data_IF_209904842466
#
_entry.id   IF_209904842466
#
_cell.length_a   1.000
_cell.length_b   1.000
_cell.length_c   1.000
_cell.angle_alpha   90.00
_cell.angle_beta   90.00
_cell.angle_gamma   90.00
#
_symmetry.space_group_name_H-M   'P 1'
#
loop_
_entity.id
_entity.type
_entity.pdbx_description
1 polymer ?
#
# COMPACT_ATOMS: atom_id res chain seq x y z
N UNK A 1 17.51 -0.08 -67.49
CA UNK A 1 17.68 1.00 -66.57
C UNK A 1 16.50 0.75 -65.69
N UNK A 2 16.47 -0.21 -64.97
CA UNK A 2 14.71 -0.32 -64.26
C UNK A 2 15.26 -0.19 -62.52
N UNK A 3 14.19 1.08 -62.71
CA UNK A 3 13.93 2.00 -61.73
C UNK A 3 13.42 0.77 -60.02
N UNK A 4 13.81 0.63 -58.84
CA UNK A 4 13.80 0.46 -57.67
C UNK A 4 12.82 0.92 -57.10
N UNK A 5 11.67 0.77 -56.99
CA UNK A 5 10.70 1.07 -56.06
C UNK A 5 11.06 0.99 -55.16
N UNK A 6 11.04 1.92 -53.84
CA UNK A 6 11.16 1.90 -52.30
C UNK A 6 10.15 1.08 -52.03
N UNK A 7 10.14 0.74 -50.53
CA UNK A 7 9.26 0.54 -49.69
C UNK A 7 9.36 0.51 -48.27
N UNK A 8 9.00 1.95 -48.32
CA UNK A 8 9.37 2.39 -46.93
C UNK A 8 8.73 1.99 -45.71
N UNK A 9 8.99 0.94 -45.05
CA UNK A 9 8.61 -0.08 -43.76
C UNK A 9 8.30 1.47 -43.14
N UNK A 10 6.95 2.03 -42.78
CA UNK A 10 6.69 3.19 -41.80
C UNK A 10 6.40 2.00 -40.72
N UNK A 11 6.88 2.00 -39.76
CA UNK A 11 6.75 1.43 -38.27
C UNK A 11 5.60 1.76 -37.89
N UNK A 12 4.75 1.16 -37.87
CA UNK A 12 3.50 1.43 -37.24
C UNK A 12 3.78 1.70 -35.52
N UNK A 13 3.42 2.98 -35.30
CA UNK A 13 3.69 2.81 -33.38
C UNK A 13 2.32 1.59 -32.79
N UNK A 14 3.08 1.60 -31.66
CA UNK A 14 1.52 1.23 -30.80
C UNK A 14 0.29 2.11 -30.66
N UNK A 15 -0.82 1.27 -30.84
CA UNK A 15 -1.98 2.22 -30.17
C UNK A 15 -2.25 1.33 -29.16
N UNK A 16 -2.88 1.87 -28.27
CA UNK A 16 -3.30 0.97 -26.79
C UNK A 16 -4.42 1.23 -26.90
N UNK A 17 -5.14 0.25 -26.43
CA UNK A 17 -6.57 -0.05 -26.52
C UNK A 17 -7.12 0.02 -25.03
N UNK A 18 -8.44 -0.22 -24.35
CA UNK A 18 -9.01 0.22 -23.31
C UNK A 18 -8.26 0.13 -22.20
N UNK A 19 -7.61 -0.67 -21.74
CA UNK A 19 -6.48 -1.08 -20.81
C UNK A 19 -5.62 0.50 -20.57
N UNK A 20 -4.68 0.45 -21.69
CA UNK A 20 -3.45 1.33 -22.58
C UNK A 20 -4.17 2.73 -21.87
N UNK A 21 -5.40 3.14 -22.01
CA UNK A 21 -5.89 4.48 -22.04
C UNK A 21 -6.88 4.54 -21.11
N UNK A 22 -6.79 3.79 -19.88
CA UNK A 22 -7.72 3.78 -18.40
C UNK A 22 -7.40 4.84 -17.31
N UNK A 23 -7.92 5.67 -16.82
CA UNK A 23 -7.91 6.39 -16.02
C UNK A 23 -6.70 6.04 -15.05
N UNK A 24 -6.06 6.95 -14.50
CA UNK A 24 -4.80 6.27 -13.18
C UNK A 24 -4.77 7.01 -12.22
N UNK A 25 -4.70 6.38 -10.95
CA UNK A 25 -4.48 7.17 -9.70
C UNK A 25 -3.05 7.55 -9.01
N UNK A 26 -1.65 8.42 -9.69
CA UNK A 26 -1.06 8.32 -9.82
C UNK A 26 -0.64 8.31 -7.80
N UNK A 27 -1.07 8.87 -7.27
CA UNK A 27 -0.53 8.61 -5.78
C UNK A 27 -0.60 7.49 -5.06
N UNK A 28 -0.91 6.58 -5.67
CA UNK A 28 -1.17 4.66 -5.33
C UNK A 28 0.42 4.45 -5.74
N UNK A 29 0.57 3.35 -4.34
CA UNK A 29 1.95 2.63 -4.28
C UNK A 29 2.21 1.82 -5.42
N UNK A 30 0.99 1.15 -5.74
CA UNK A 30 1.01 0.25 -7.07
C UNK A 30 0.03 0.84 -7.82
N UNK A 31 0.99 0.05 -9.18
CA UNK A 31 -0.22 0.87 -10.89
C UNK A 31 -1.67 0.14 -10.34
N UNK A 32 -2.26 1.15 -10.59
CA UNK A 32 -4.13 1.47 -10.09
C UNK A 32 -4.69 2.30 -10.95
N UNK A 33 -5.31 1.91 -11.54
CA UNK A 33 -6.83 2.22 -12.55
C UNK A 33 -7.75 2.87 -11.96
N UNK A 34 -8.37 3.74 -12.46
CA UNK A 34 -9.56 4.10 -11.67
C UNK A 34 -9.82 5.84 -11.69
N UNK A 35 -10.88 5.99 -11.34
CA UNK A 35 -11.26 7.22 -11.45
C UNK A 35 -11.98 8.41 -10.33
N UNK A 36 -11.81 7.47 -9.30
CA UNK A 36 -11.88 8.11 -7.51
C UNK A 36 -11.09 7.12 -6.79
N UNK A 37 -10.25 7.94 -5.68
CA UNK A 37 -9.49 7.21 -4.62
C UNK A 37 -10.17 6.40 -3.83
N UNK A 38 -11.45 6.70 -3.38
CA UNK A 38 -12.21 6.01 -2.83
C UNK A 38 -13.17 4.77 -2.75
N UNK A 39 -13.37 4.57 -4.44
CA UNK A 39 -14.09 3.07 -5.18
C UNK A 39 -12.90 2.09 -4.73
N UNK A 40 -13.84 1.25 -3.87
CA UNK A 40 -13.42 -0.36 -3.96
C UNK A 40 -12.36 -0.90 -4.85
N UNK A 41 -10.88 -1.42 -4.53
CA UNK A 41 -9.78 -2.16 -5.20
C UNK A 41 -10.18 -3.48 -5.47
N UNK A 42 -9.95 -4.02 -6.86
CA UNK A 42 -9.86 -5.04 -6.98
C UNK A 42 -8.54 -5.18 -7.55
N UNK A 43 -7.75 -6.18 -6.88
CA UNK A 43 -6.09 -7.04 -7.13
C UNK A 43 -6.59 -7.84 -7.80
N UNK A 44 -5.74 -7.33 -8.79
CA UNK A 44 -4.97 -8.15 -9.63
C UNK A 44 -3.81 -8.68 -9.93
N UNK A 45 -3.57 -10.31 -9.80
CA UNK A 45 -2.49 -10.73 -10.07
C UNK A 45 -1.65 -11.14 -11.51
N UNK A 46 -0.92 -10.94 -11.84
CA UNK A 46 -0.41 -11.09 -12.93
C UNK A 46 1.06 -11.42 -13.18
N UNK A 47 1.44 -11.98 -14.40
CA UNK A 47 2.92 -12.47 -14.53
C UNK A 47 3.82 -11.75 -15.90
N UNK A 48 4.39 -11.01 -16.12
CA UNK A 48 4.66 -10.83 -17.93
C UNK A 48 4.93 -11.80 -18.77
N UNK A 49 5.37 -12.91 -18.18
CA UNK A 49 5.76 -14.20 -18.81
C UNK A 49 4.54 -15.18 -18.68
N UNK A 50 3.62 -14.87 -18.46
CA UNK A 50 2.46 -15.78 -18.21
C UNK A 50 1.47 -15.36 -19.46
N UNK A 51 1.54 -16.60 -20.05
CA UNK A 51 0.79 -16.29 -21.48
C UNK A 51 -1.05 -16.34 -20.69
N UNK A 52 -1.32 -17.17 -19.89
CA UNK A 52 -2.29 -16.94 -19.15
C UNK A 52 -2.47 -15.55 -18.66
N UNK A 53 -1.47 -14.85 -18.25
CA UNK A 53 -2.02 -13.47 -17.55
C UNK A 53 -2.20 -12.92 -18.87
N UNK A 54 -1.55 -12.95 -20.19
CA UNK A 54 -1.51 -11.84 -21.33
C UNK A 54 -3.05 -12.50 -21.93
N UNK A 55 -3.80 -13.44 -21.93
CA UNK A 55 -5.08 -13.68 -22.36
C UNK A 55 -5.80 -12.90 -21.52
N UNK A 56 -5.71 -12.92 -19.95
CA UNK A 56 -6.39 -12.29 -19.23
C UNK A 56 -6.18 -10.93 -19.12
N UNK A 57 -5.13 -10.15 -19.83
CA UNK A 57 -5.17 -8.74 -19.78
C UNK A 57 -5.66 -8.34 -21.15
N UNK A 58 -5.70 -9.15 -22.12
CA UNK A 58 -6.12 -8.43 -23.74
C UNK A 58 -7.85 -9.09 -23.70
N UNK A 59 -8.53 -9.97 -22.91
CA UNK A 59 -9.57 -10.10 -22.53
C UNK A 59 -10.74 -10.04 -21.61
N UNK A 60 -9.98 -10.45 -20.00
CA UNK A 60 -10.83 -10.24 -19.20
C UNK A 60 -10.74 -8.90 -18.35
N UNK A 61 -9.57 -8.24 -18.93
CA UNK A 61 -9.43 -7.26 -17.80
C UNK A 61 -10.07 -6.01 -18.82
N UNK A 62 -9.78 -6.19 -20.05
CA UNK A 62 -10.82 -5.09 -20.99
C UNK A 62 -12.40 -5.03 -20.86
N UNK A 63 -12.79 -6.38 -20.28
CA UNK A 63 -14.18 -5.67 -19.65
C UNK A 63 -14.38 -5.52 -18.32
N UNK A 64 -13.39 -5.85 -17.43
CA UNK A 64 -13.74 -5.21 -16.25
C UNK A 64 -13.69 -3.90 -16.26
N UNK A 65 -12.22 -3.06 -16.78
CA UNK A 65 -12.11 -1.75 -17.40
C UNK A 65 -13.68 -1.50 -18.13
N UNK A 66 -13.84 -1.89 -19.04
CA UNK A 66 -15.20 -1.02 -19.17
C UNK A 66 -16.47 -1.12 -18.41
N UNK A 67 -16.79 -1.82 -17.78
CA UNK A 67 -18.26 -2.51 -17.13
C UNK A 67 -18.14 -1.39 -15.45
N UNK A 68 -16.70 -1.39 -15.13
CA UNK A 68 -16.71 -1.18 -13.89
C UNK A 68 -15.57 -0.16 -13.60
N UNK A 69 -14.40 0.63 -13.90
CA UNK A 69 -13.27 1.24 -13.61
C UNK A 69 -14.03 2.75 -14.84
N UNK A 70 -14.41 2.50 -16.12
CA UNK A 70 -14.73 3.37 -16.39
C UNK A 70 -15.96 4.32 -16.07
N UNK A 71 -17.35 3.33 -15.49
CA UNK A 71 -18.51 4.05 -14.87
C UNK A 71 -18.00 4.52 -13.31
N UNK A 72 -16.72 4.10 -12.94
CA UNK A 72 -16.23 4.72 -11.66
C UNK A 72 -16.78 4.30 -10.59
N UNK A 73 -17.21 2.64 -10.87
CA UNK A 73 -17.56 1.73 -9.62
C UNK A 73 -16.43 1.23 -8.71
N UNK A 74 -15.10 1.01 -9.71
CA UNK A 74 -13.74 -0.28 -8.83
C UNK A 74 -12.88 0.69 -9.37
N UNK A 75 -12.06 0.50 -8.78
CA UNK A 75 -10.84 0.74 -8.92
C UNK A 75 -9.50 -0.36 -9.45
N UNK A 76 -9.02 -0.91 -10.29
CA UNK A 76 -8.04 -1.97 -10.02
C UNK A 76 -6.51 -1.86 -10.16
N UNK A 77 -6.14 -2.83 -9.04
CA UNK A 77 -4.63 -2.52 -8.93
C UNK A 77 -4.09 -3.64 -9.08
N UNK A 78 -2.80 -3.39 -9.69
CA UNK A 78 -1.98 -4.37 -10.12
C UNK A 78 -0.32 -5.14 -9.28
N UNK A 79 -0.58 -6.26 -8.80
CA UNK A 79 0.17 -6.89 -8.24
C UNK A 79 1.00 -8.05 -9.35
N UNK A 80 2.63 -7.79 -9.21
CA UNK A 80 2.97 -8.51 -9.90
C UNK A 80 3.70 -9.87 -9.55
N UNK A 81 3.14 -10.74 -9.38
CA UNK A 81 3.87 -12.08 -8.88
C UNK A 81 4.51 -12.82 -9.49
N UNK A 82 5.80 -12.44 -9.09
CA UNK A 82 7.32 -13.36 -9.38
C UNK A 82 8.08 -14.30 -8.84
N UNK A 83 7.21 -14.48 -7.76
CA UNK A 83 8.08 -15.59 -7.05
C UNK A 83 6.49 -16.75 -6.48
N UNK A 84 6.80 -18.10 -6.57
CA UNK A 84 6.22 -18.98 -5.75
C UNK A 84 5.66 -18.89 -4.37
N UNK A 85 4.09 -18.80 -3.99
CA UNK A 85 3.77 -18.13 -2.93
C UNK A 85 4.17 -19.64 -1.57
N UNK A 86 4.40 -21.20 -2.33
CA UNK A 86 4.45 -21.98 -2.17
C UNK A 86 6.36 -22.32 -1.80
N UNK A 87 7.12 -21.57 -2.38
CA UNK A 87 8.37 -21.42 -2.73
C UNK A 87 9.42 -20.41 -3.01
N UNK A 88 9.21 -19.25 -2.09
CA UNK A 88 9.47 -18.06 -2.16
C UNK A 88 10.73 -17.80 -2.86
N UNK A 89 11.59 -18.60 -2.52
CA UNK A 89 12.82 -18.24 -3.40
C UNK A 89 13.07 -18.77 -4.76
N UNK A 90 11.98 -19.49 -5.13
CA UNK A 90 11.61 -20.06 -6.79
C UNK A 90 10.84 -19.22 -7.34
N UNK A 91 10.58 -18.47 -8.64
CA UNK A 91 10.58 -17.81 -9.70
C UNK A 91 8.80 -18.68 -9.98
N UNK A 92 8.24 -17.99 -10.15
CA UNK A 92 6.64 -18.58 -10.66
C UNK A 92 6.07 -19.07 -11.51
N UNK A 93 6.64 -18.77 -13.06
CA UNK A 93 6.71 -19.08 -14.48
C UNK A 93 7.37 -20.24 -15.24
N UNK A 94 9.10 -19.46 -14.62
CA UNK A 94 10.14 -19.69 -15.10
C UNK A 94 11.17 -20.00 -14.41
N UNK A 95 12.31 -20.80 -14.78
CA UNK A 95 13.44 -20.40 -13.67
C UNK A 95 14.54 -19.51 -13.63
N UNK A 96 13.36 -18.26 -14.39
CA UNK A 96 14.40 -17.18 -15.03
C UNK A 96 14.15 -15.50 -14.05
N UNK A 97 15.46 -14.95 -13.63
CA UNK A 97 14.89 -13.77 -13.01
C UNK A 97 14.53 -12.44 -14.25
N UNK A 98 14.30 -12.56 -15.26
CA UNK A 98 13.63 -11.70 -16.32
C UNK A 98 12.05 -11.73 -15.12
N UNK A 99 11.26 -12.44 -14.65
CA UNK A 99 9.85 -11.68 -14.74
C UNK A 99 10.24 -10.87 -13.14
N UNK A 100 11.12 -10.86 -12.20
CA UNK A 100 11.37 -9.97 -11.02
C UNK A 100 11.68 -9.33 -11.73
N UNK A 101 12.85 -9.07 -12.98
CA UNK A 101 13.45 -7.83 -13.76
C UNK A 101 12.28 -7.04 -14.27
N UNK A 102 11.12 -7.67 -14.70
CA UNK A 102 10.31 -7.35 -15.53
C UNK A 102 8.83 -5.97 -14.98
N UNK A 103 9.36 -7.34 -13.27
CA UNK A 103 8.09 -6.47 -12.69
C UNK A 103 9.03 -5.43 -11.55
N UNK A 104 10.31 -5.03 -11.59
CA UNK A 104 10.72 -4.08 -11.14
C UNK A 104 10.62 -3.17 -12.28
N UNK A 105 11.04 -3.49 -12.78
CA UNK A 105 10.88 -2.26 -14.80
C UNK A 105 9.58 -1.54 -14.35
N UNK A 106 8.33 -2.51 -14.26
CA UNK A 106 7.00 -1.74 -14.41
C UNK A 106 6.36 -1.40 -13.11
N UNK A 107 7.28 -1.22 -12.22
CA UNK A 107 7.28 -0.32 -10.83
C UNK A 107 8.05 0.66 -11.22
N UNK A 108 9.00 0.85 -11.46
CA UNK A 108 9.92 1.87 -11.80
C UNK A 108 9.05 2.93 -13.11
N UNK A 109 8.49 2.45 -13.88
CA UNK A 109 7.40 2.94 -15.06
C UNK A 109 6.55 3.69 -14.60
N UNK A 110 5.85 3.13 -13.21
CA UNK A 110 4.79 3.38 -12.00
C UNK A 110 5.14 4.66 -11.39
N UNK A 111 6.54 4.66 -10.83
CA UNK A 111 7.28 5.78 -9.64
C UNK A 111 7.22 6.83 -10.55
N UNK A 112 8.22 6.68 -11.76
CA UNK A 112 8.73 7.72 -12.66
C UNK A 112 7.46 8.44 -13.48
N UNK A 113 6.84 7.81 -14.27
CA UNK A 113 5.90 8.18 -15.51
C UNK A 113 4.74 7.56 -15.09
N UNK A 114 3.75 7.58 -14.33
CA UNK A 114 2.41 6.86 -13.84
C UNK A 114 1.47 7.37 -15.03
N UNK A 115 1.64 8.74 -15.52
CA UNK A 115 1.16 8.77 -16.97
C UNK A 115 1.06 7.87 -18.70
N UNK A 116 2.37 7.09 -18.26
CA UNK A 116 2.43 6.15 -19.28
C UNK A 116 2.54 5.20 -19.12
N UNK A 117 2.14 4.42 -17.59
CA UNK A 117 2.07 2.93 -17.26
C UNK A 117 1.33 2.04 -17.83
N UNK A 118 0.09 2.90 -18.53
CA UNK A 118 -0.81 1.70 -18.47
C UNK A 118 -0.26 1.30 -20.23
N UNK A 119 -0.49 2.33 -21.26
CA UNK A 119 0.47 2.21 -22.52
C UNK A 119 1.56 1.10 -22.08
N UNK A 120 2.55 1.21 -21.49
CA UNK A 120 3.23 0.16 -21.03
C UNK A 120 3.19 -0.83 -21.26
N UNK A 121 2.43 -1.32 -20.36
CA UNK A 121 1.94 -2.52 -19.64
C UNK A 121 0.69 -2.97 -20.61
N UNK A 122 -0.26 -2.41 -21.87
CA UNK A 122 -0.66 -3.05 -22.58
C UNK A 122 0.15 -3.52 -23.59
N UNK A 123 1.27 -2.48 -23.93
CA UNK A 123 2.41 -3.02 -25.17
C UNK A 123 3.41 -4.03 -24.42
N UNK A 124 3.21 -4.48 -23.14
CA UNK A 124 4.56 -5.53 -22.58
C UNK A 124 3.32 -7.15 -23.19
N UNK A 125 2.16 -6.69 -23.15
CA UNK A 125 0.97 -8.21 -22.87
C UNK A 125 0.67 -8.02 -24.33
N UNK A 126 1.04 -7.61 -25.40
CA UNK A 126 0.90 -7.25 -26.78
C UNK A 126 1.89 -8.17 -27.34
N UNK A 127 3.34 -7.68 -27.03
CA UNK A 127 4.38 -8.39 -27.39
C UNK A 127 5.00 -9.52 -26.66
N UNK A 128 4.34 -10.77 -26.31
CA UNK A 128 5.04 -11.49 -25.74
C UNK A 128 5.02 -12.33 -26.70
N UNK A 129 6.54 -12.33 -27.10
CA UNK A 129 7.09 -13.41 -28.15
C UNK A 129 8.36 -13.37 -27.13
N UNK A 130 8.91 -13.22 -26.00
CA UNK A 130 10.41 -13.31 -25.41
C UNK A 130 10.07 -14.33 -24.32
N UNK A 131 10.42 -15.43 -24.19
CA UNK A 131 10.59 -16.23 -23.14
C UNK A 131 11.83 -15.33 -21.94
N UNK A 132 11.94 -14.69 -22.15
CA UNK A 132 12.82 -13.92 -20.98
C UNK A 132 13.10 -12.44 -20.94
N UNK A 133 13.03 -11.42 -19.83
CA UNK A 133 13.52 -10.09 -19.92
C UNK A 133 14.51 -9.48 -19.84
N UNK A 134 15.39 -9.42 -20.60
CA UNK A 134 16.72 -8.81 -20.52
C UNK A 134 16.67 -7.29 -19.97
N UNK A 135 17.80 -6.30 -19.90
CA UNK A 135 17.25 -5.23 -19.30
C UNK A 135 17.38 -4.49 -20.25
N UNK A 136 18.51 -4.43 -21.76
CA UNK A 136 18.29 -4.32 -22.98
C UNK A 136 16.85 -4.02 -23.77
N UNK A 137 16.12 -5.30 -23.41
CA UNK A 137 14.56 -5.20 -24.15
C UNK A 137 14.04 -4.74 -23.26
N UNK A 138 14.00 -4.85 -22.05
CA UNK A 138 13.16 -3.81 -20.68
C UNK A 138 13.12 -2.03 -21.50
N UNK A 139 14.17 -1.52 -21.80
CA UNK A 139 14.70 -0.39 -21.97
C UNK A 139 13.72 -0.38 -23.54
N UNK A 140 14.24 -0.60 -24.16
CA UNK A 140 13.71 -0.28 -25.66
C UNK A 140 12.00 -0.98 -25.73
N UNK A 141 11.77 -1.75 -24.91
CA UNK A 141 10.25 -1.46 -24.74
C UNK A 141 9.09 -0.88 -24.08
N UNK A 142 9.89 -0.10 -23.10
CA UNK A 142 9.66 1.08 -22.21
C UNK A 142 9.64 2.61 -23.67
N UNK A 143 10.81 2.32 -23.99
CA UNK A 143 10.88 3.39 -25.25
C UNK A 143 9.66 3.40 -26.31
N UNK A 144 9.62 1.98 -26.98
CA UNK A 144 8.37 1.85 -28.33
C UNK A 144 6.84 1.84 -26.88
N UNK A 145 7.10 1.80 -25.78
CA UNK A 145 5.76 1.70 -25.53
C UNK A 145 5.09 3.68 -25.03
N UNK A 146 6.12 4.83 -25.37
CA UNK A 146 5.57 6.23 -25.44
C UNK A 146 6.82 6.49 -23.77
N UNK A 147 7.66 5.56 -22.90
CA UNK A 147 8.04 6.06 -21.53
C UNK A 147 9.26 6.61 -22.37
N UNK A 148 9.40 7.89 -21.46
CA UNK A 148 10.76 8.75 -22.05
C UNK A 148 11.92 8.78 -20.53
N UNK A 149 11.61 8.53 -19.24
CA UNK A 149 12.57 8.84 -18.35
C UNK A 149 13.27 7.33 -18.28
N UNK A 150 13.81 6.83 -19.59
CA UNK A 150 13.73 5.06 -19.60
C UNK A 150 15.26 4.55 -18.89
N UNK A 151 16.28 5.67 -18.90
CA UNK A 151 17.92 5.69 -18.17
C UNK A 151 16.95 5.86 -17.00
N UNK A 152 16.37 6.73 -15.87
CA UNK A 152 16.14 6.91 -14.59
C UNK A 152 15.55 5.81 -14.00
N UNK A 153 14.66 5.31 -14.94
CA UNK A 153 13.67 3.69 -14.77
C UNK A 153 14.68 2.45 -14.45
N UNK A 154 15.08 2.63 -15.59
CA UNK A 154 16.56 1.32 -15.57
C UNK A 154 17.36 1.42 -14.23
N UNK A 155 17.67 2.75 -14.05
CA UNK A 155 19.26 3.17 -12.96
C UNK A 155 18.25 2.67 -11.47
N UNK A 156 16.91 3.12 -11.18
CA UNK A 156 16.03 2.56 -10.33
C UNK A 156 16.44 1.32 -10.08
N UNK A 157 15.23 0.69 -11.06
CA UNK A 157 14.97 -1.09 -11.28
C UNK A 157 16.42 -1.94 -10.88
N UNK A 158 17.44 -1.44 -11.56
CA UNK A 158 18.28 -2.38 -11.91
C UNK A 158 19.23 -2.38 -10.72
N UNK A 159 18.97 -1.19 -9.80
CA UNK A 159 19.95 -1.21 -8.19
C UNK A 159 18.85 -1.65 -6.89
N UNK A 160 17.71 -2.54 -7.72
CA UNK A 160 17.23 -2.83 -6.65
C UNK A 160 15.95 -2.37 -5.85
N UNK A 161 16.27 -0.93 -6.02
CA UNK A 161 14.95 -0.51 -5.27
C UNK A 161 13.81 -0.86 -5.49
N UNK A 162 12.96 -1.67 -6.17
CA UNK A 162 11.60 -2.04 -5.98
C UNK A 162 11.66 -3.69 -5.69
N UNK A 163 12.78 -3.96 -5.15
CA UNK A 163 13.03 -5.31 -4.67
C UNK A 163 11.33 -6.03 -3.81
N UNK A 164 11.49 -4.87 -2.59
CA UNK A 164 10.97 -5.13 -1.64
C UNK A 164 8.98 -5.14 -2.33
N UNK A 165 8.85 -4.19 -3.14
CA UNK A 165 7.40 -4.36 -3.82
C UNK A 165 7.22 -5.30 -4.39
N UNK A 166 8.44 -6.29 -5.26
CA UNK A 166 7.82 -7.00 -5.82
C UNK A 166 8.04 -8.54 -4.67
N UNK A 167 8.81 -8.23 -3.78
CA UNK A 167 8.28 -9.26 -2.72
C UNK A 167 7.11 -9.12 -1.57
N UNK A 168 6.38 -8.22 -1.69
CA UNK A 168 5.43 -7.71 -1.42
C UNK A 168 3.93 -8.14 -1.70
N UNK A 169 4.04 -8.77 -3.04
CA UNK A 169 2.76 -8.85 -3.90
C UNK A 169 3.00 -10.67 -3.75
N UNK A 170 4.17 -11.45 -3.56
CA UNK A 170 4.47 -12.75 -3.08
C UNK A 170 3.67 -12.89 -1.88
N UNK A 171 4.02 -12.30 -0.65
CA UNK A 171 3.21 -12.53 0.83
C UNK A 171 2.15 -12.18 0.55
N UNK A 172 1.27 -11.02 0.08
CA UNK A 172 -0.15 -10.42 -0.07
C UNK A 172 -0.67 -12.09 -0.53
N UNK A 173 -0.30 -12.39 -1.72
CA UNK A 173 -0.78 -13.77 -2.31
C UNK A 173 -0.53 -15.25 -1.05
N UNK A 174 0.33 -15.04 -0.48
CA UNK A 174 0.35 -16.08 0.50
C UNK A 174 -0.49 -16.37 1.54
N UNK A 175 -1.01 -14.68 2.11
CA UNK A 175 -1.66 -14.07 3.17
C UNK A 175 -3.13 -14.50 2.93
N UNK A 176 -3.49 -14.52 1.39
CA UNK A 176 -4.73 -14.70 0.71
C UNK A 176 -5.02 -16.08 0.37
N UNK A 177 -3.66 -17.10 0.03
CA UNK A 177 -3.95 -18.07 -0.76
C UNK A 177 -4.05 -18.33 -1.86
N UNK A 178 -3.57 -17.63 -2.50
CA UNK A 178 -3.13 -17.02 -4.06
C UNK A 178 -2.64 -17.67 -4.31
N UNK A 179 -2.54 -19.11 -5.31
CA UNK A 179 -1.51 -19.73 -5.74
C UNK A 179 -0.76 -19.15 -7.09
N UNK A 180 -1.49 -18.78 -7.91
CA UNK A 180 -0.56 -18.52 -9.52
C UNK A 180 -1.16 -17.46 -9.99
N UNK A 181 -1.17 -17.13 -11.14
CA UNK A 181 -1.39 -16.23 -12.31
C UNK A 181 -2.32 -16.51 -13.38
N UNK A 182 -2.85 -15.67 -13.56
CA UNK A 182 -3.41 -14.37 -13.16
C UNK A 182 -4.89 -14.94 -11.78
N UNK A 183 -4.90 -14.01 -11.41
CA UNK A 183 -5.33 -13.92 -9.90
C UNK A 183 -6.25 -12.70 -10.26
N UNK A 184 -7.73 -12.73 -9.71
CA UNK A 184 -8.20 -11.48 -9.24
C UNK A 184 -9.03 -11.65 -7.90
N UNK A 185 -8.52 -10.67 -6.74
CA UNK A 185 -9.03 -10.70 -5.46
C UNK A 185 -10.09 -9.26 -5.31
N UNK A 186 -10.84 -9.56 -4.53
CA UNK A 186 -11.97 -8.71 -3.94
C UNK A 186 -12.10 -9.12 -2.52
N UNK A 187 -12.19 -8.54 -1.55
CA UNK A 187 -12.26 -8.87 -0.14
C UNK A 187 -11.43 -10.43 -0.21
N UNK A 188 -11.73 -11.20 0.63
CA UNK A 188 -10.95 -12.03 1.22
C UNK A 188 -10.84 -13.28 -0.36
N UNK A 189 -11.94 -12.95 -0.70
CA UNK A 189 -12.18 -14.14 -1.81
C UNK A 189 -11.26 -13.69 -2.98
N UNK A 190 -10.79 -14.78 -3.54
CA UNK A 190 -10.00 -14.40 -4.85
C UNK A 190 -10.40 -15.43 -5.84
N UNK A 191 -10.19 -15.53 -7.31
CA UNK A 191 -10.27 -16.33 -8.20
C UNK A 191 -9.88 -16.53 -9.75
N UNK A 192 -9.41 -17.24 -9.94
CA UNK A 192 -8.31 -17.40 -11.38
C UNK A 192 -8.61 -16.64 -12.21
N UNK A 193 -7.94 -15.65 -12.99
CA UNK A 193 -8.60 -14.70 -14.05
C UNK A 193 -9.45 -14.98 -15.09
N UNK A 194 -8.65 -16.12 -15.85
CA UNK A 194 -9.20 -16.45 -17.09
C UNK A 194 -10.66 -17.64 -16.51
N UNK A 195 -11.42 -17.06 -15.94
CA UNK A 195 -13.01 -17.80 -15.69
C UNK A 195 -14.16 -17.23 -16.60
N UNK A 196 -15.20 -18.15 -16.57
CA UNK A 196 -16.35 -17.62 -17.72
C UNK A 196 -17.45 -16.86 -17.10
N UNK A 197 -17.36 -16.46 -15.51
CA UNK A 197 -18.55 -15.17 -15.07
C UNK A 197 -17.58 -14.44 -14.39
N UNK A 198 -16.45 -13.73 -14.89
CA UNK A 198 -15.90 -12.56 -14.19
C UNK A 198 -16.60 -11.55 -13.92
N UNK A 199 -17.25 -10.84 -14.43
CA UNK A 199 -18.14 -9.83 -14.59
C UNK A 199 -18.98 -10.17 -13.09
N UNK A 200 -20.13 -11.55 -13.20
CA UNK A 200 -21.01 -11.54 -12.53
C UNK A 200 -20.06 -12.00 -10.78
N UNK A 201 -18.77 -12.33 -11.25
CA UNK A 201 -18.40 -12.77 -10.07
C UNK A 201 -17.60 -10.95 -9.20
N UNK A 202 -17.11 -10.50 -9.66
CA UNK A 202 -17.18 -9.07 -9.42
C UNK A 202 -18.31 -8.37 -9.18
N UNK A 203 -19.28 -8.41 -9.37
CA UNK A 203 -20.77 -7.47 -9.26
C UNK A 203 -21.00 -7.92 -7.93
N UNK A 204 -21.01 -9.43 -7.84
CA UNK A 204 -21.09 -10.10 -6.22
C UNK A 204 -20.41 -9.87 -4.77
N UNK A 205 -19.02 -9.44 -5.19
CA UNK A 205 -18.14 -8.89 -4.49
C UNK A 205 -18.42 -7.27 -4.53
N UNK A 206 -18.65 -6.66 -5.09
CA UNK A 206 -18.65 -5.20 -5.03
C UNK A 206 -20.25 -4.91 -4.39
N UNK A 207 -21.05 -5.76 -4.36
CA UNK A 207 -22.38 -5.41 -3.58
C UNK A 207 -22.33 -5.69 -2.17
N UNK A 208 -21.09 -6.60 -1.93
CA UNK A 208 -20.70 -6.92 -0.11
C UNK A 208 -20.26 -5.87 0.27
N UNK A 209 -19.03 -5.41 -0.43
CA UNK A 209 -18.73 -4.06 -0.47
C UNK A 209 -19.06 -2.98 -0.20
N UNK A 210 -20.06 -2.62 -0.81
CA UNK A 210 -21.33 -1.72 -0.76
C UNK A 210 -22.24 -2.11 0.27
N UNK A 211 -22.23 -3.32 0.51
CA UNK A 211 -22.74 -3.38 2.05
C UNK A 211 -22.91 -2.57 3.52
N UNK A 212 -21.27 -2.87 3.37
CA UNK A 212 -19.91 -1.80 4.17
C UNK A 212 -20.52 -0.34 4.04
N UNK A 213 -20.48 -0.03 4.80
CA UNK A 213 -20.47 1.83 4.73
C UNK A 213 -19.10 2.41 5.09
N UNK A 214 -19.27 3.14 4.28
CA UNK A 214 -17.75 4.25 4.44
C UNK A 214 -18.67 5.62 4.47
N UNK A 215 -18.00 5.74 5.50
CA UNK A 215 -18.51 7.15 6.23
C UNK A 215 -17.20 7.96 6.71
N UNK A 216 -17.10 9.86 5.94
CA UNK A 216 -16.30 10.52 6.08
C UNK A 216 -16.98 11.64 6.58
N UNK A 217 -16.43 12.19 8.13
CA UNK A 217 -16.86 12.99 8.86
C UNK A 217 -15.53 13.63 9.01
N UNK A 218 -15.60 15.47 9.20
CA UNK A 218 -15.10 16.51 9.90
C UNK A 218 -14.47 16.36 11.39
N UNK A 219 -13.42 15.56 11.77
CA UNK A 219 -13.32 16.42 13.36
C UNK A 219 -13.18 17.93 13.52
N UNK A 220 -13.70 18.79 14.42
CA UNK A 220 -13.60 19.99 14.50
C UNK A 220 -13.37 20.86 13.51
N UNK A 221 -15.37 20.43 12.97
CA UNK A 221 -15.51 21.37 11.85
C UNK A 221 -15.39 22.56 11.78
N UNK A 222 -15.52 23.79 10.88
CA UNK A 222 -14.86 24.46 11.02
C UNK A 222 -14.06 25.59 11.53
N UNK A 223 -12.94 24.97 12.26
CA UNK A 223 -11.94 24.85 12.69
C UNK A 223 -10.25 25.05 12.18
N UNK A 224 -9.20 25.56 13.09
CA UNK A 224 -8.07 25.28 11.98
C UNK A 224 -7.60 23.60 12.28
N UNK A 225 -8.38 23.26 13.18
CA UNK A 225 -7.94 21.74 13.14
C UNK A 225 -9.17 20.48 12.64
N UNK A 226 -9.64 20.92 11.60
CA UNK A 226 -10.87 20.20 10.98
C UNK A 226 -9.60 19.39 9.89
N UNK A 227 -10.58 18.45 10.25
CA UNK A 227 -9.52 17.15 9.40
C UNK A 227 -10.37 15.55 9.22
N UNK A 228 -10.17 14.96 8.22
CA UNK A 228 -11.00 14.06 7.57
C UNK A 228 -10.79 12.73 8.71
N UNK A 229 -12.12 12.10 9.74
CA UNK A 229 -11.91 11.06 9.89
C UNK A 229 -12.88 9.82 8.94
N UNK A 230 -12.31 8.71 8.28
CA UNK A 230 -12.66 7.68 7.54
C UNK A 230 -13.68 6.56 8.38
N UNK A 231 -14.27 6.24 8.33
CA UNK A 231 -15.37 4.93 9.54
C UNK A 231 -15.77 4.07 8.22
N UNK A 232 -14.90 2.88 8.41
CA UNK A 232 -15.20 1.75 7.27
C UNK A 232 -15.96 0.77 7.82
N UNK A 233 -17.30 0.52 7.67
CA UNK A 233 -17.93 -0.93 8.25
C UNK A 233 -17.80 -1.66 7.18
N UNK A 234 -17.84 -3.06 7.78
CA UNK A 234 -17.70 -4.15 6.98
C UNK A 234 -19.47 -4.65 6.67
N UNK A 235 -20.09 -3.92 8.03
CA UNK A 235 -22.05 -4.51 8.19
C UNK A 235 -21.84 -5.63 8.73
N UNK A 236 -20.45 -6.31 9.18
CA UNK A 236 -20.24 -7.76 9.88
C UNK A 236 -19.35 -7.82 10.87
N UNK A 237 -20.19 -9.22 12.07
CA UNK A 237 -19.33 -8.99 13.27
C UNK A 237 -17.81 -9.01 13.10
N UNK A 238 -17.43 -8.37 13.76
CA UNK A 238 -15.84 -8.66 13.96
C UNK A 238 -14.88 -7.26 14.81
N UNK A 239 -13.68 -7.34 14.77
CA UNK A 239 -13.07 -6.45 15.70
C UNK A 239 -13.04 -4.55 15.06
N UNK A 240 -12.94 -3.97 16.02
CA UNK A 240 -12.78 -2.32 15.98
C UNK A 240 -11.37 -1.62 15.88
N UNK A 241 -10.77 -1.48 14.78
CA UNK A 241 -9.40 -1.34 15.18
C UNK A 241 -9.29 0.65 14.89
N UNK A 242 -8.25 1.15 15.09
CA UNK A 242 -8.70 2.93 15.15
C UNK A 242 -6.70 2.53 14.46
N UNK A 243 -6.82 3.61 13.73
CA UNK A 243 -5.29 4.03 13.04
C UNK A 243 -5.45 5.44 12.62
N UNK A 244 -4.30 5.93 13.38
CA UNK A 244 -4.09 7.49 13.37
C UNK A 244 -2.33 7.96 13.09
N UNK A 245 -2.56 8.96 12.37
CA UNK A 245 -1.30 9.34 11.25
C UNK A 245 -1.14 10.65 11.79
N UNK A 246 -0.03 11.24 11.45
CA UNK A 246 0.03 12.83 11.34
C UNK A 246 -0.31 13.79 12.50
N UNK A 247 0.43 13.09 13.80
CA UNK A 247 0.42 13.66 14.85
C UNK A 247 1.32 14.74 15.00
N UNK A 248 2.41 14.76 14.33
CA UNK A 248 3.51 15.32 14.24
C UNK A 248 3.63 16.09 12.63
N UNK A 249 3.83 17.52 12.00
CA UNK A 249 3.71 17.62 10.65
C UNK A 249 4.81 17.31 9.69
N UNK A 250 6.09 17.20 10.51
CA UNK A 250 7.32 16.80 9.96
C UNK A 250 7.19 15.11 9.40
N UNK A 251 6.47 14.59 10.13
CA UNK A 251 6.65 13.32 9.97
C UNK A 251 5.73 12.60 8.74
N UNK A 252 6.18 12.51 7.66
CA UNK A 252 4.98 13.07 6.23
C UNK A 252 4.80 11.36 5.91
N UNK A 253 5.71 10.16 6.11
CA UNK A 253 5.29 9.04 6.22
C UNK A 253 4.18 8.38 7.18
N UNK A 254 3.63 8.85 8.03
CA UNK A 254 3.14 7.99 8.85
C UNK A 254 1.64 8.59 8.48
N UNK A 255 1.11 10.34 8.03
CA UNK A 255 0.10 10.45 7.07
C UNK A 255 -0.32 9.69 6.18
N UNK A 256 0.92 9.92 5.33
CA UNK A 256 0.96 9.19 4.24
C UNK A 256 0.57 7.60 4.28
N UNK A 257 1.35 6.56 5.09
CA UNK A 257 0.78 5.50 5.48
C UNK A 257 -0.77 5.49 6.08
N UNK A 258 -1.49 6.54 6.51
CA UNK A 258 -2.77 6.48 7.66
C UNK A 258 -3.74 6.38 6.09
N UNK A 259 -3.62 7.36 5.31
CA UNK A 259 -4.33 7.90 4.13
C UNK A 259 -4.26 6.57 3.41
N UNK A 260 -3.18 5.81 2.94
CA UNK A 260 -3.21 4.46 2.54
C UNK A 260 -4.36 3.52 3.16
N UNK A 261 -3.94 3.10 4.66
CA UNK A 261 -4.71 2.42 5.11
C UNK A 261 -6.61 2.93 4.99
N UNK A 262 -6.56 4.02 5.05
CA UNK A 262 -8.37 4.31 4.75
C UNK A 262 -8.18 4.02 3.60
N UNK A 263 -8.25 3.47 3.05
CA UNK A 263 -9.05 2.18 1.55
C UNK A 263 -8.80 1.32 2.09
N UNK A 264 -8.40 0.81 2.84
CA UNK A 264 -8.56 -0.70 3.33
C UNK A 264 -9.53 -1.02 3.70
N UNK A 265 -10.75 -2.54 3.02
CA UNK A 265 -11.95 -2.59 3.19
C UNK A 265 -11.95 -3.95 4.13
N UNK A 266 -12.27 -3.76 5.78
CA UNK A 266 -12.43 -5.06 6.40
C UNK A 266 -13.20 -5.38 5.93
N UNK A 267 -13.40 -7.06 6.03
CA UNK A 267 -14.01 -8.01 5.52
C UNK A 267 -14.80 -8.58 7.09
N UNK A 268 -14.73 -7.69 7.87
CA UNK A 268 -15.70 -8.13 9.39
C UNK A 268 -15.05 -7.21 10.14
N UNK A 269 -16.32 -6.40 10.74
CA UNK A 269 -15.20 -5.41 11.59
C UNK A 269 -15.63 -4.06 10.99
N UNK A 270 -15.02 -3.15 12.06
CA UNK A 270 -14.54 -1.59 11.28
C UNK A 270 -13.56 -1.15 11.61
N UNK A 271 -12.93 -0.38 10.64
CA UNK A 271 -11.44 0.26 10.46
C UNK A 271 -12.02 1.77 11.06
N UNK A 272 -11.51 2.20 11.62
CA UNK A 272 -11.43 3.93 11.64
C UNK A 272 -9.89 4.33 11.70
N UNK A 273 -9.80 5.40 10.49
CA UNK A 273 -8.52 6.02 10.25
C UNK A 273 -9.15 7.91 10.21
N UNK A 274 -7.67 8.20 11.34
CA UNK A 274 -7.80 9.65 10.94
C UNK A 274 -6.27 10.09 10.84
N UNK A 275 -6.23 10.10 9.32
CA UNK A 275 -5.36 10.19 8.81
C UNK A 275 -4.06 11.27 8.83
N UNK A 276 -4.27 12.44 9.31
CA UNK A 276 -4.08 13.89 9.51
C UNK A 276 -4.35 14.22 10.58
N UNK A 277 -3.83 14.00 11.68
CA UNK A 277 -4.22 14.52 12.94
C UNK A 277 -4.08 15.69 13.17
N UNK A 278 -2.83 16.80 12.81
CA UNK A 278 -2.51 17.50 13.30
C UNK A 278 -2.20 18.82 12.28
N UNK A 279 -3.55 19.16 11.81
CA UNK A 279 -3.27 20.01 10.34
C UNK A 279 -2.62 21.40 10.48
N UNK A 280 -2.76 22.16 11.73
CA UNK A 280 -1.64 23.28 12.02
C UNK A 280 -0.29 22.79 11.65
N UNK A 281 -0.17 21.63 12.41
CA UNK A 281 1.61 20.94 12.55
C UNK A 281 1.88 20.46 11.20
N UNK A 282 1.05 19.90 10.43
CA UNK A 282 1.24 19.36 8.71
C UNK A 282 1.25 20.48 8.00
N UNK A 283 1.31 21.61 8.34
CA UNK A 283 0.86 22.41 7.38
C UNK A 283 1.94 23.57 7.26
N UNK A 284 2.84 23.42 8.42
CA UNK A 284 4.02 24.30 8.22
C UNK A 284 5.16 22.97 8.95
N UNK A 285 4.83 21.97 8.42
CA UNK A 285 5.73 20.55 8.69
C UNK A 285 6.76 20.53 9.87
N UNK A 286 6.06 20.54 11.43
CA UNK A 286 7.12 20.74 11.87
C UNK A 286 6.20 20.32 12.98
N UNK A 287 6.83 19.87 14.04
CA UNK A 287 6.58 19.20 15.58
C UNK A 287 5.61 19.86 16.37
N UNK A 288 5.97 21.21 16.56
CA UNK A 288 5.58 21.96 17.65
C UNK A 288 4.39 22.96 16.65
N UNK A 289 3.39 23.10 17.39
CA UNK A 289 2.67 24.53 16.91
C UNK A 289 2.91 25.79 17.87
N UNK A 290 1.75 26.23 17.65
CA UNK A 290 1.69 27.22 19.11
C UNK A 290 1.21 26.77 20.35
N UNK A 291 0.06 25.41 20.32
CA UNK A 291 -0.66 24.95 20.70
C UNK A 291 0.08 23.78 21.48
N UNK A 292 2.03 23.73 21.05
CA UNK A 292 2.80 22.51 21.59
C UNK A 292 2.80 21.07 20.69
N UNK A 293 3.22 20.42 21.38
CA UNK A 293 3.79 19.14 21.16
C UNK A 293 2.54 18.09 20.88
N UNK A 294 1.52 18.02 20.18
CA UNK A 294 0.19 16.92 20.23
C UNK A 294 0.52 15.58 21.04
N UNK A 295 1.28 15.07 20.26
CA UNK A 295 1.36 13.69 21.02
C UNK A 295 2.41 13.55 22.76
N UNK A 296 2.22 14.89 23.47
CA UNK A 296 2.84 14.97 24.96
C UNK A 296 0.86 15.90 25.61
N UNK A 297 -0.25 15.46 25.34
CA UNK A 297 -1.31 16.18 25.81
C UNK A 297 -2.16 14.66 25.83
N UNK A 298 -1.52 13.76 26.13
CA UNK A 298 -2.62 12.54 26.78
C UNK A 298 -2.05 12.55 27.71
N UNK A 299 -2.60 12.54 29.11
CA UNK A 299 -2.41 12.21 30.32
C UNK A 299 -3.46 11.19 30.65
N UNK A 300 -2.50 10.11 31.01
CA UNK A 300 -2.72 8.93 32.01
C UNK A 300 -4.25 9.39 32.99
N UNK A 301 -5.31 8.86 33.13
CA UNK A 301 -6.28 9.31 34.13
C UNK A 301 -6.97 10.85 34.58
N UNK A 302 -6.56 11.44 33.45
CA UNK A 302 -7.02 13.11 33.23
C UNK A 302 -7.53 13.14 32.18
N UNK A 303 -8.27 14.42 31.71
CA UNK A 303 -8.48 14.55 30.61
C UNK A 303 -7.44 15.26 29.20
N UNK A 304 -7.66 14.66 28.31
CA UNK A 304 -6.40 15.53 26.92
C UNK A 304 -6.38 17.18 27.29
N UNK A 305 -4.85 17.31 27.06
CA UNK A 305 -4.94 19.06 27.81
C UNK A 305 -5.38 20.11 26.89
N UNK A 306 -5.36 19.86 25.59
CA UNK A 306 -5.88 20.84 24.62
C UNK A 306 -6.78 20.13 23.90
N UNK A 307 -7.81 21.19 22.87
CA UNK A 307 -8.92 21.10 22.10
C UNK A 307 -8.83 19.97 21.08
N UNK A 308 -7.67 19.74 20.81
CA UNK A 308 -7.65 19.03 19.44
C UNK A 308 -6.98 17.57 19.97
N UNK A 309 -6.42 17.66 21.03
CA UNK A 309 -6.09 16.17 21.97
C UNK A 309 -6.98 15.51 22.56
N UNK A 310 -8.05 16.44 22.68
CA UNK A 310 -9.41 16.19 23.49
C UNK A 310 -10.26 15.05 22.87
N UNK A 311 -10.64 16.33 21.56
CA UNK A 311 -11.35 15.84 20.37
C UNK A 311 -11.18 13.80 19.97
N UNK A 312 -9.59 13.96 19.56
CA UNK A 312 -8.93 12.62 19.29
C UNK A 312 -9.77 11.64 19.88
N UNK A 313 -9.06 11.83 21.41
CA UNK A 313 -9.69 11.21 22.47
C UNK A 313 -10.73 10.92 22.43
N UNK A 314 -11.88 11.65 22.70
CA UNK A 314 -13.43 11.38 22.46
C UNK A 314 -13.57 10.78 20.87
N UNK A 315 -13.14 11.04 20.14
CA UNK A 315 -13.03 10.23 18.54
C UNK A 315 -13.03 8.51 19.08
N UNK A 316 -11.90 8.62 19.29
CA UNK A 316 -11.22 7.18 19.29
C UNK A 316 -11.69 6.63 20.58
N UNK A 317 -12.86 6.74 21.66
CA UNK A 317 -13.56 6.00 22.98
C UNK A 317 -14.65 6.15 22.07
N UNK A 318 -15.10 6.76 20.99
CA UNK A 318 -16.74 6.98 20.54
C UNK A 318 -16.77 5.52 19.84
N UNK A 319 -15.38 5.36 19.28
CA UNK A 319 -15.82 3.62 18.72
C UNK A 319 -15.80 2.73 19.04
N UNK A 320 -15.31 2.73 20.25
CA UNK A 320 -14.48 1.39 21.13
C UNK A 320 -13.79 0.34 20.17
N UNK A 321 -12.41 0.83 20.26
CA UNK A 321 -12.05 0.29 19.35
C UNK A 321 -11.29 -1.33 20.00
N UNK A 322 -10.77 -2.27 19.66
CA UNK A 322 -10.33 -3.19 20.09
C UNK A 322 -8.43 -3.54 20.25
N UNK A 323 -8.37 -2.43 19.02
CA UNK A 323 -6.38 -1.83 18.45
C UNK A 323 -6.33 -0.84 18.22
N UNK A 324 -5.71 -0.34 18.65
CA UNK A 324 -5.14 1.63 18.28
C UNK A 324 -3.59 1.36 17.47
N UNK A 325 -3.49 1.95 16.57
CA UNK A 325 -2.32 1.96 15.72
C UNK A 325 -2.03 3.29 15.84
N UNK A 326 -0.69 3.91 16.01
CA UNK A 326 -0.01 5.63 15.78
C UNK A 326 0.75 5.47 15.31
N UNK A 327 1.28 5.79 13.55
CA UNK A 327 1.97 6.03 13.31
C UNK A 327 3.12 7.27 12.92
N UNK A 328 4.50 6.73 12.95
CA UNK A 328 5.44 8.08 13.36
C UNK A 328 6.43 7.50 12.27
N UNK A 329 7.06 8.84 12.46
CA UNK A 329 9.36 8.75 11.77
C UNK A 329 10.21 9.48 12.31
N UNK A 330 10.94 9.17 12.39
CA UNK A 330 12.08 9.50 13.19
C UNK A 330 13.11 9.24 12.71
N UNK A 331 14.07 10.31 13.15
CA UNK A 331 15.51 10.87 12.48
C UNK A 331 16.68 9.96 12.53
N UNK A 332 16.39 9.25 13.66
CA UNK A 332 17.77 7.69 13.83
C UNK A 332 16.84 6.63 13.84
N UNK A 333 17.60 5.65 14.21
CA UNK A 333 17.32 4.28 14.74
C UNK A 333 17.94 3.52 15.64
N UNK A 334 16.56 3.28 16.57
CA UNK A 334 16.45 2.36 17.69
C UNK A 334 17.55 1.61 17.71
N UNK A 335 17.83 1.50 18.82
CA UNK A 335 18.99 0.50 19.68
C UNK A 335 20.57 1.11 18.66
N UNK A 336 20.72 1.51 17.59
CA UNK A 336 21.44 2.26 17.09
C UNK A 336 22.46 3.36 17.05
N UNK A 337 21.56 4.54 17.05
CA UNK A 337 22.10 5.80 16.81
C UNK A 337 21.28 6.56 18.48
N UNK A 338 19.99 5.59 19.00
CA UNK A 338 19.59 6.29 20.39
C UNK A 338 18.52 7.02 20.12
N UNK A 339 18.18 7.08 18.74
CA UNK A 339 16.18 7.33 18.68
C UNK A 339 15.65 6.24 18.34
N UNK A 340 14.32 6.40 17.47
CA UNK A 340 13.71 5.79 17.89
C UNK A 340 12.97 5.03 16.66
N UNK A 341 13.40 5.62 15.34
CA UNK A 341 13.07 4.62 14.54
C UNK A 341 13.45 3.27 13.96
N UNK A 342 12.76 2.41 12.75
CA UNK A 342 12.74 1.27 13.08
C UNK A 342 12.82 0.30 14.26
N UNK A 343 11.02 0.79 14.91
CA UNK A 343 10.84 -0.04 16.14
C UNK A 343 9.61 0.24 15.77
N UNK A 344 8.66 -1.48 16.55
CA UNK A 344 7.26 -0.93 16.90
C UNK A 344 7.35 -0.96 18.17
N UNK A 345 6.41 0.06 19.17
CA UNK A 345 6.59 0.05 20.69
C UNK A 345 5.22 -0.43 21.01
N UNK A 346 4.80 -1.27 21.58
CA UNK A 346 3.65 -1.92 21.58
C UNK A 346 2.99 -1.48 23.05
N UNK A 347 1.68 -1.41 23.67
CA UNK A 347 1.37 -1.55 25.02
C UNK A 347 1.27 -2.76 25.48
N UNK A 348 1.98 -2.93 26.69
CA UNK A 348 2.13 -4.62 27.65
C UNK A 348 0.61 -5.05 27.49
N UNK A 349 -0.14 -4.97 26.95
CA UNK A 349 -1.83 -6.06 26.60
C UNK A 349 -1.24 -7.03 25.55
N UNK A 350 -0.29 -6.87 23.86
CA UNK A 350 0.01 -7.85 23.13
C UNK A 350 1.63 -7.32 22.90
N UNK A 351 2.51 -7.22 23.35
CA UNK A 351 4.00 -6.86 23.38
C UNK A 351 4.93 -8.39 21.72
N UNK A 352 3.81 -9.50 22.16
CA UNK A 352 4.41 -10.44 21.26
C UNK A 352 3.95 -10.12 19.55
N UNK A 353 2.57 -9.30 19.52
CA UNK A 353 2.26 -8.99 17.94
C UNK A 353 3.42 -8.18 17.37
N UNK A 354 3.90 -7.02 18.32
CA UNK A 354 4.58 -6.17 17.67
C UNK A 354 6.08 -6.66 17.41
N UNK A 355 6.63 -7.93 18.10
CA UNK A 355 7.75 -8.94 17.53
C UNK A 355 7.69 -9.29 16.02
N UNK A 356 6.74 -10.21 16.07
CA UNK A 356 6.12 -10.78 14.57
C UNK A 356 5.77 -9.48 13.81
N UNK A 357 5.38 -8.77 14.29
CA UNK A 357 4.89 -7.41 12.99
C UNK A 357 6.46 -7.11 12.16
N UNK A 358 7.06 -6.70 13.35
CA UNK A 358 8.84 -6.06 13.04
C UNK A 358 9.64 -7.66 12.09
N UNK A 359 9.17 -8.70 12.92
CA UNK A 359 10.33 -10.07 11.70
C UNK A 359 9.65 -9.72 10.67
N UNK A 360 8.15 -9.99 10.38
CA UNK A 360 7.31 -9.77 9.04
C UNK A 360 7.82 -8.90 8.40
N UNK A 361 8.00 -7.85 8.63
CA UNK A 361 8.86 -6.27 8.04
C UNK A 361 9.88 -6.64 7.62
N UNK A 362 11.15 -7.24 8.45
CA UNK A 362 12.14 -7.42 8.14
C UNK A 362 12.66 -8.59 7.18
N UNK A 363 11.68 -9.65 6.90
CA UNK A 363 12.25 -10.36 6.35
C UNK A 363 11.58 -10.17 4.87
N UNK A 364 10.78 -10.12 4.71
CA UNK A 364 10.11 -9.48 3.84
C UNK A 364 9.95 -8.10 2.75
N UNK A 365 10.34 -6.96 3.54
CA UNK A 365 10.18 -5.43 3.22
C UNK A 365 11.57 -4.77 3.27
N UNK A 366 12.32 -5.09 4.08
CA UNK A 366 13.80 -4.57 4.15
C UNK A 366 14.99 -5.25 2.90
N UNK A 367 15.55 -4.34 2.10
CA UNK A 367 16.22 -4.91 0.87
C UNK A 367 17.40 -4.67 1.81
N UNK A 368 18.06 -5.92 1.91
CA UNK A 368 19.68 -6.22 2.26
C UNK A 368 20.51 -5.78 1.72
N UNK A 369 20.19 -5.25 0.40
CA UNK A 369 21.17 -5.16 -0.84
C UNK A 369 21.75 -3.73 -0.23
N UNK A 370 20.76 -3.03 0.13
CA UNK A 370 20.43 -1.33 0.27
C UNK A 370 20.60 -1.05 1.82
N UNK A 371 19.99 -1.94 2.48
CA UNK A 371 19.49 -1.31 3.94
C UNK A 371 20.34 -2.79 4.84
N UNK A 372 21.50 -2.38 5.34
CA UNK A 372 22.42 -3.17 5.90
C UNK A 372 21.24 -3.37 7.73
N UNK A 373 21.55 -4.61 8.38
CA UNK A 373 21.44 -5.21 9.52
C UNK A 373 20.68 -4.12 10.65
N UNK A 374 21.39 -3.01 10.71
CA UNK A 374 20.92 -2.23 11.79
C UNK A 374 19.56 -1.00 11.28
N UNK A 375 19.16 -1.22 10.10
CA UNK A 375 18.24 -1.01 9.91
C UNK A 375 16.47 -1.85 10.05
N UNK A 376 16.94 -2.91 10.60
CA UNK A 376 16.14 -3.95 11.38
C UNK A 376 14.69 -3.35 12.59
N UNK A 377 13.59 -3.26 11.85
CA UNK A 377 12.57 -3.21 12.66
C UNK A 377 12.64 -3.88 14.39
N UNK A 378 12.75 -2.96 15.06
CA UNK A 378 12.73 -3.66 16.76
C UNK A 378 12.11 -3.58 17.37
N UNK A 379 11.48 -4.62 17.83
CA UNK A 379 10.25 -4.43 19.28
C UNK A 379 10.82 -3.77 19.97
N UNK A 380 10.40 -2.25 20.52
CA UNK A 380 10.92 -1.28 21.32
C UNK A 380 9.97 -1.42 23.09
N UNK A 381 10.27 -1.27 24.09
CA UNK A 381 9.91 -1.30 25.31
C UNK A 381 8.68 -1.34 25.38
N UNK A 382 7.89 -2.35 26.36
CA UNK A 382 6.54 -1.92 26.19
C UNK A 382 5.94 -0.69 27.20
N UNK A 383 4.74 0.03 26.50
CA UNK A 383 3.95 1.62 26.92
C UNK A 383 3.36 0.95 28.07
N UNK A 384 3.28 1.50 29.47
CA UNK A 384 2.45 1.32 30.81
C UNK A 384 1.97 2.29 30.69
N UNK A 385 1.81 3.29 30.28
CA UNK A 385 0.71 4.41 30.45
C UNK A 385 1.41 5.71 31.46
N UNK A 386 2.74 5.42 31.65
CA UNK A 386 3.56 6.88 32.45
C UNK A 386 4.17 7.99 31.92
N UNK A 387 3.23 8.00 30.76
CA UNK A 387 3.40 9.31 29.59
C UNK A 387 2.35 9.83 29.04
N UNK A 388 2.30 11.03 28.93
CA UNK A 388 1.36 11.41 28.60
C UNK A 388 1.07 11.14 26.14
N UNK A 389 1.30 9.96 26.31
CA UNK A 389 1.27 9.74 24.78
C UNK A 389 0.20 9.06 24.76
N UNK A 390 -0.30 9.28 23.19
CA UNK A 390 -1.67 8.72 23.16
C UNK A 390 -1.81 7.52 23.04
N UNK A 391 -0.97 6.24 22.79
CA UNK A 391 -0.64 5.07 23.01
C UNK A 391 -0.28 4.40 24.43
N UNK A 392 -0.08 5.24 25.67
CA UNK A 392 0.04 5.20 26.29
C UNK A 392 -1.04 5.63 27.47
N UNK A 393 -2.02 6.70 27.02
CA UNK A 393 -3.71 6.89 27.58
C UNK A 393 -4.29 5.65 27.22
N UNK A 394 -4.12 5.02 25.71
CA UNK A 394 -5.06 3.88 25.42
C UNK A 394 -4.57 2.92 26.10
N UNK A 395 -3.60 2.19 26.73
CA UNK A 395 -3.11 1.63 27.57
C UNK A 395 -4.00 1.90 29.36
N UNK A 396 -2.65 3.16 29.41
CA UNK A 396 -3.28 3.43 30.73
C UNK A 396 -5.04 3.47 31.37
N UNK A 397 -5.63 4.13 30.51
CA UNK A 397 -7.15 4.31 31.00
C UNK A 397 -8.41 3.00 30.48
N UNK A 398 -8.09 2.56 28.96
CA UNK A 398 -8.76 1.19 28.35
C UNK A 398 -7.69 0.09 28.56
N UNK A 399 -6.56 -0.31 29.25
CA UNK A 399 -5.95 -1.75 28.96
C UNK A 399 -6.14 -2.07 27.90
N UNK A 400 -6.19 -1.23 26.33
CA UNK A 400 -6.75 -2.32 25.16
C UNK A 400 -4.80 -2.04 24.26
N UNK A 401 -4.86 -3.35 23.28
CA UNK A 401 -3.32 -3.29 22.44
C UNK A 401 -3.68 -1.83 21.69
N UNK A 402 -2.32 -1.14 22.11
CA UNK A 402 -2.23 -0.10 21.46
C UNK A 402 -0.12 -0.36 20.61
N UNK A 403 -0.09 0.36 19.40
CA UNK A 403 1.74 0.36 18.84
C UNK A 403 1.64 1.66 18.09
N UNK A 404 2.97 1.98 18.98
CA UNK A 404 3.71 3.07 18.14
C UNK A 404 4.79 2.22 17.04
N UNK A 405 4.03 3.15 15.65
CA UNK A 405 4.75 2.16 14.57
C UNK A 405 5.99 3.54 14.26
N UNK A 406 6.91 3.06 14.08
CA UNK A 406 8.29 4.30 14.04
C UNK A 406 9.24 3.99 12.88
N UNK A 407 9.03 4.01 11.42
CA UNK A 407 10.21 4.41 10.17
C UNK A 407 10.80 5.58 11.04
N UNK A 408 12.53 5.07 9.90
CA UNK A 408 13.76 6.05 10.25
C UNK A 408 13.55 6.76 8.98
N UNK A 409 13.97 7.85 9.07
CA UNK A 409 14.01 8.76 7.93
C UNK A 409 15.59 8.85 7.69
N UNK A 410 16.57 8.34 8.45
CA UNK A 410 17.87 8.40 8.06
C UNK A 410 18.31 7.53 6.98
N UNK A 411 18.76 8.28 5.83
CA UNK A 411 19.70 7.77 4.97
C UNK A 411 18.39 6.49 3.84
N UNK A 412 17.23 6.93 3.78
CA UNK A 412 16.05 6.08 3.66
C UNK A 412 15.54 6.65 2.29
N UNK A 413 14.38 6.15 1.54
CA UNK A 413 13.60 6.24 0.72
C UNK A 413 12.35 6.80 1.03
N UNK A 414 11.67 7.84 0.67
CA UNK A 414 10.37 7.87 1.47
C UNK A 414 8.72 7.12 0.97
N UNK A 415 9.05 5.70 -0.08
CA UNK A 415 8.35 4.85 -0.56
C UNK A 415 8.94 4.02 0.21
N UNK A 416 10.00 3.37 0.86
CA UNK A 416 10.15 2.24 2.04
C UNK A 416 9.65 2.87 2.97
N UNK A 417 10.00 3.70 3.34
CA UNK A 417 9.44 4.29 4.88
C UNK A 417 7.80 4.08 4.91
N UNK A 418 7.13 4.70 3.72
CA UNK A 418 5.33 4.41 3.88
C UNK A 418 5.35 2.94 3.32
N UNK A 419 5.91 2.02 2.89
CA UNK A 419 5.63 0.66 2.54
C UNK A 419 6.05 0.03 3.86
N UNK A 420 6.67 0.23 4.49
CA UNK A 420 7.20 -0.11 5.64
C UNK A 420 6.51 -0.11 7.11
N UNK A 421 5.89 1.19 6.84
CA UNK A 421 4.65 1.60 7.71
C UNK A 421 3.23 0.82 7.44
N UNK A 422 3.13 1.18 6.20
CA UNK A 422 1.40 0.12 6.02
C UNK A 422 1.79 -1.35 6.15
N UNK A 423 3.13 -2.18 6.07
CA UNK A 423 3.01 -3.62 6.41
C UNK A 423 3.19 -3.84 7.60
N UNK A 424 3.75 -3.01 8.32
CA UNK A 424 3.76 -2.88 9.70
C UNK A 424 2.56 -2.79 10.30
N UNK A 425 1.47 -1.50 10.21
CA UNK A 425 0.12 -1.77 10.78
C UNK A 425 -0.97 -2.81 10.27
N UNK A 426 -0.89 -3.30 8.72
CA UNK A 426 -1.74 -4.31 8.10
C UNK A 426 -1.34 -5.45 8.96
N UNK A 427 0.30 -5.55 8.94
CA UNK A 427 0.27 -6.95 9.97
C UNK A 427 -0.41 -7.43 11.15
N UNK A 428 0.34 -5.84 12.01
CA UNK A 428 -1.01 -5.72 13.50
C UNK A 428 -2.21 -5.79 13.37
N UNK A 429 -2.88 -5.02 12.58
CA UNK A 429 -4.46 -5.13 12.66
C UNK A 429 -4.60 -6.61 12.17
N UNK A 430 -3.57 -7.50 11.36
CA UNK A 430 -4.33 -9.29 10.84
C UNK A 430 -4.22 -10.35 12.22
N UNK A 431 -2.70 -9.49 12.93
CA UNK A 431 -3.31 -10.21 14.21
C UNK A 431 -4.47 -10.41 15.24
N UNK A 432 -4.63 -8.79 15.14
CA UNK A 432 -5.86 -8.70 16.07
C UNK A 432 -7.40 -9.19 15.21
N UNK A 433 -7.11 -9.51 13.71
CA UNK A 433 -8.22 -10.05 13.45
C UNK A 433 -8.74 -9.82 12.59
N UNK A 434 -8.36 -8.48 12.17
CA UNK A 434 -8.82 -7.59 11.26
C UNK A 434 -7.99 -7.77 10.06
N UNK A 435 -9.52 -8.01 9.05
CA UNK A 435 -8.84 -8.73 7.42
C UNK A 435 -9.43 -7.95 6.14
N UNK A 436 -8.58 -7.90 5.70
CA UNK A 436 -8.53 -6.67 4.79
C UNK A 436 -8.82 -7.39 2.80
N UNK A 437 -9.97 -6.82 2.56
CA UNK A 437 -10.47 -6.71 1.33
C UNK A 437 -9.86 -6.30 -0.20
#
# INVERSE_FOLDING_TARGET
>A
MFGTIGVQRVSAGFTAGLVGTAPYLSERLYPTMGTDDENPTLVVYVNFLSEDSQYFVQHNLEDIVREYVLPGELNVELRFLSYRPDAIDDYLVSDDEGEARASRAAHGVWDVEPENFWEFFEFMFSNVTTKSYTHTQLESHMGRSGVRNTTKIANRAYRGRYNSLVRSATEEAIRYGVPTVPRVRLLRDHKRGNYTDILGWTQRRLDRVNSGSVQTHSLLPGTKYETPVHVIDSGKPGPVAFVVGGMHGEEPEGYTAAQQIARFRPTGGKLVVLPRANQPAIGIKARYTIDGDLNRQFPTGEDPTSTLARAIWNELVSHDPDVVVDLHSSSGIYKYDGKVGQAIFPTSATPENARDACNAVNEQYIDRSEYPPYYDFNRGNSLGGSRPLLIHKVYGDLHLPGYIVETTRKDTHFEDRVMWEVAAARDLLWQHGMLFG
#
